data_IF_011625434609
#
_entry.id   IF_011625434609
#
_cell.length_a   1.000
_cell.length_b   1.000
_cell.length_c   1.000
_cell.angle_alpha   90.00
_cell.angle_beta   90.00
_cell.angle_gamma   90.00
#
_symmetry.space_group_name_H-M   'P 1'
#
loop_
_entity.id
_entity.type
_entity.pdbx_description
1 polymer ?
#
# COMPACT_ATOMS: atom_id res chain seq x y z
N UNK A 1 10.49 -14.72 3.70
CA UNK A 1 10.84 -13.36 3.75
C UNK A 1 10.15 -12.63 3.47
N UNK A 2 9.16 -12.63 1.73
CA UNK A 2 8.34 -11.44 1.25
C UNK A 2 7.29 -11.82 1.78
N UNK A 3 6.94 -13.46 1.51
CA UNK A 3 5.49 -14.07 1.51
C UNK A 3 5.09 -13.48 3.31
N UNK A 4 5.92 -13.56 4.14
CA UNK A 4 6.01 -13.35 5.72
C UNK A 4 5.36 -11.65 5.72
N UNK A 5 6.33 -10.65 5.24
CA UNK A 5 5.56 -8.88 4.97
C UNK A 5 4.30 -9.38 4.84
N UNK A 6 3.70 -9.90 3.82
CA UNK A 6 2.82 -9.30 2.71
C UNK A 6 1.54 -10.20 3.59
N UNK A 7 1.60 -11.12 4.43
CA UNK A 7 0.78 -11.67 5.82
C UNK A 7 0.66 -10.83 6.61
N UNK A 8 1.68 -9.67 6.92
CA UNK A 8 1.14 -9.04 8.04
C UNK A 8 0.61 -7.42 7.52
N UNK A 9 0.06 -7.58 6.04
CA UNK A 9 -0.57 -6.78 5.66
C UNK A 9 -2.06 -6.92 5.59
N UNK A 10 -3.15 -5.94 6.05
CA UNK A 10 -4.20 -5.60 5.11
C UNK A 10 -4.50 -6.54 3.74
N UNK A 11 -5.78 -7.29 3.98
CA UNK A 11 -5.59 -7.89 2.58
C UNK A 11 -5.59 -6.40 1.21
N UNK A 12 -6.78 -5.28 1.45
CA UNK A 12 -6.82 -4.23 0.66
C UNK A 12 -5.13 -3.62 0.36
N UNK A 13 -3.92 -3.68 1.50
CA UNK A 13 -3.27 -3.11 0.81
C UNK A 13 -2.50 -4.14 0.32
N UNK A 14 -2.49 -5.42 0.42
CA UNK A 14 -1.36 -6.95 -0.22
C UNK A 14 -1.91 -6.23 -1.96
N UNK A 15 -3.26 -6.19 -1.78
CA UNK A 15 -3.80 -6.34 -3.53
C UNK A 15 -3.61 -5.02 -4.33
N UNK A 16 -3.44 -3.74 -3.74
CA UNK A 16 -2.94 -2.75 -3.75
C UNK A 16 -1.40 -2.73 -4.35
N UNK A 17 -0.70 -2.75 -3.52
CA UNK A 17 0.48 -3.39 -3.66
C UNK A 17 1.07 -4.06 -4.45
N UNK A 18 0.81 -5.51 -4.59
CA UNK A 18 1.08 -6.72 -5.67
C UNK A 18 0.55 -6.01 -6.94
N UNK A 19 -0.77 -5.59 -7.29
CA UNK A 19 -0.43 -4.78 -8.60
C UNK A 19 -0.12 -3.81 -9.20
N UNK A 20 0.00 -3.04 -8.35
CA UNK A 20 0.84 -1.76 -8.58
C UNK A 20 2.63 -1.82 -8.65
N UNK A 21 3.29 -2.73 -7.72
CA UNK A 21 4.74 -2.55 -8.08
C UNK A 21 5.01 -4.73 -8.16
N UNK A 22 4.36 -5.41 -8.15
CA UNK A 22 4.58 -6.50 -8.53
C UNK A 22 4.58 -6.86 -9.84
N UNK A 23 3.11 -6.38 -10.48
CA UNK A 23 2.85 -6.11 -11.25
C UNK A 23 2.65 -5.06 -12.56
N UNK A 24 3.41 -3.75 -12.05
CA UNK A 24 3.43 -2.42 -12.62
C UNK A 24 2.32 -2.00 -12.84
N UNK A 25 1.27 -2.48 -12.44
CA UNK A 25 -0.50 -1.54 -13.55
C UNK A 25 -0.02 -0.30 -12.69
N UNK A 26 -0.85 -0.01 -13.93
CA UNK A 26 -1.69 1.77 -13.24
C UNK A 26 -2.67 1.62 -12.49
N UNK A 27 -2.51 3.11 -11.46
CA UNK A 27 -3.48 3.29 -10.33
C UNK A 27 -4.85 3.45 -11.35
N UNK A 28 -5.03 3.59 -12.63
CA UNK A 28 -6.73 3.36 -13.38
C UNK A 28 -6.87 1.85 -13.35
N UNK A 29 -5.98 1.40 -13.58
CA UNK A 29 -5.86 -0.38 -14.42
C UNK A 29 -6.20 -0.71 -12.80
N UNK A 30 -5.52 -0.59 -11.58
CA UNK A 30 -5.58 -0.82 -10.43
C UNK A 30 -7.42 -0.84 -9.65
N UNK A 31 -7.70 0.36 -10.13
CA UNK A 31 -8.89 1.31 -9.63
C UNK A 31 -10.02 0.15 -10.78
N UNK A 32 -9.95 0.33 -11.93
CA UNK A 32 -10.75 -0.48 -13.25
C UNK A 32 -10.82 -2.31 -12.05
N UNK A 33 -9.32 -2.55 -12.03
CA UNK A 33 -10.03 -4.34 -11.79
C UNK A 33 -10.44 -4.65 -10.13
N UNK A 34 -10.46 -3.28 -9.41
CA UNK A 34 -10.39 -3.76 -7.81
C UNK A 34 -11.96 -2.91 -7.29
N UNK A 35 -12.61 -2.27 -8.64
CA UNK A 35 -14.38 -1.59 -8.65
C UNK A 35 -13.49 -0.41 -7.73
N UNK A 36 -12.33 0.10 -7.82
CA UNK A 36 -12.48 1.55 -6.51
C UNK A 36 -12.00 2.68 -7.32
N UNK A 37 -12.17 3.73 -6.56
CA UNK A 37 -12.05 5.03 -7.44
C UNK A 37 -10.38 4.87 -7.25
N UNK A 38 -9.56 6.23 -8.38
CA UNK A 38 -8.19 5.90 -8.08
C UNK A 38 -7.48 6.78 -7.09
N UNK A 39 -8.73 7.46 -6.01
CA UNK A 39 -8.61 8.40 -4.96
C UNK A 39 -8.32 7.21 -3.75
N UNK A 40 -9.20 6.31 -3.73
CA UNK A 40 -8.93 4.39 -3.12
C UNK A 40 -7.97 4.34 -3.17
N UNK A 41 -7.70 3.83 -4.17
CA UNK A 41 -6.31 3.51 -4.67
C UNK A 41 -5.05 4.07 -4.33
N UNK A 42 -4.61 4.93 -5.00
CA UNK A 42 -3.30 6.00 -4.38
C UNK A 42 -3.70 6.21 -2.81
N UNK A 43 -4.66 6.20 -1.68
CA UNK A 43 -4.28 6.39 -0.55
C UNK A 43 -3.98 5.13 0.01
N UNK A 44 -5.05 3.74 -0.20
CA UNK A 44 -4.62 2.29 0.26
C UNK A 44 -2.92 2.26 -0.59
N UNK A 45 -2.50 2.33 -1.73
CA UNK A 45 -1.25 2.74 -1.77
C UNK A 45 -0.13 3.16 -0.95
N UNK A 46 -0.37 4.41 -0.92
CA UNK A 46 0.76 4.78 0.02
C UNK A 46 0.43 4.04 1.10
N UNK A 47 -0.26 3.84 1.65
CA UNK A 47 -0.60 3.29 3.31
C UNK A 47 -0.14 1.83 2.90
N UNK A 48 0.15 1.11 1.92
CA UNK A 48 0.34 -0.10 1.79
C UNK A 48 2.16 -0.26 2.03
N UNK A 49 2.61 0.59 0.95
CA UNK A 49 3.71 1.27 1.07
C UNK A 49 4.71 1.39 2.27
N UNK A 50 3.73 2.29 3.36
CA UNK A 50 4.35 2.78 4.56
C UNK A 50 4.50 1.67 5.29
N UNK A 51 3.61 0.46 5.36
CA UNK A 51 3.52 -0.41 6.02
C UNK A 51 4.69 -1.69 5.90
N UNK A 52 4.43 -1.59 4.48
CA UNK A 52 5.54 -2.45 3.94
C UNK A 52 6.82 -2.01 4.50
N UNK A 53 7.43 -0.63 4.11
CA UNK A 53 8.80 -0.06 4.39
C UNK A 53 8.68 -0.43 6.31
N UNK A 54 7.47 -0.12 7.06
CA UNK A 54 7.66 -0.11 8.09
C UNK A 54 7.99 -1.64 9.19
N UNK A 55 7.48 -2.76 7.78
CA UNK A 55 7.63 -3.97 8.52
C UNK A 55 9.06 -4.70 7.79
N UNK A 56 9.59 -4.05 7.09
CA UNK A 56 10.72 -3.96 6.44
C UNK A 56 11.86 -3.23 7.28
N UNK A 57 11.65 -2.56 7.71
CA UNK A 57 12.75 -1.42 8.34
C UNK A 57 12.44 -2.04 9.74
N UNK A 58 11.49 -1.80 10.55
CA UNK A 58 11.15 -2.31 12.37
C UNK A 58 11.84 -3.58 12.96
N UNK A 59 12.90 -4.01 11.86
CA UNK A 59 13.60 -3.93 12.77
C UNK A 59 14.84 -2.62 12.52
N UNK A 60 14.83 -1.99 12.74
CA UNK A 60 14.69 0.11 12.80
C UNK A 60 13.40 0.53 12.55
N UNK A 61 13.69 1.96 13.36
CA UNK A 61 11.92 2.76 13.07
C UNK A 61 11.76 3.54 12.18
N UNK A 62 10.41 4.10 11.82
CA UNK A 62 10.42 5.11 11.02
C UNK A 62 8.97 5.84 11.46
N UNK A 63 8.81 7.20 12.32
CA UNK A 63 7.93 7.58 13.01
C UNK A 63 7.92 8.45 11.74
N UNK A 64 6.75 8.89 10.95
CA UNK A 64 6.51 10.31 9.90
C UNK A 64 5.93 9.97 8.89
N UNK A 65 4.79 9.52 8.69
CA UNK A 65 3.81 9.07 7.58
C UNK A 65 2.46 8.97 8.13
N UNK A 66 2.02 9.78 9.70
CA UNK A 66 1.09 10.13 9.99
C UNK A 66 0.27 11.67 9.98
N UNK A 67 1.24 12.12 9.26
CA UNK A 67 0.55 13.21 9.53
C UNK A 67 0.37 13.88 7.96
N UNK A 68 0.06 13.04 7.29
CA UNK A 68 -0.31 13.40 5.65
C UNK A 68 -1.85 13.57 5.47
N UNK A 69 -3.21 13.25 6.26
CA UNK A 69 -4.53 13.25 5.56
C UNK A 69 -5.31 13.85 6.66
N UNK A 70 -4.90 15.22 7.05
CA UNK A 70 -6.58 16.08 6.80
C UNK A 70 -6.65 16.30 5.24
N UNK A 71 -8.25 17.03 5.06
CA UNK A 71 -8.33 17.16 3.62
C UNK A 71 -8.80 16.55 2.96
N UNK A 72 -9.53 15.72 2.83
CA UNK A 72 -10.76 16.22 1.87
C UNK A 72 -12.05 15.88 2.60
#
# INVERSE_FOLDING_TARGET
>A
MFEEILSELKEEYRQVFVLRHVQDMTVADVAKILGWSKGKVRTTDFRAMAKVRNVLISGKEVQGLSEFKTQN
#
